data_IF_809519346546
#
_entry.id   IF_809519346546
#
_cell.length_a   1.000
_cell.length_b   1.000
_cell.length_c   1.000
_cell.angle_alpha   90.00
_cell.angle_beta   90.00
_cell.angle_gamma   90.00
#
_symmetry.space_group_name_H-M   'P 1'
#
loop_
_entity.id
_entity.type
_entity.pdbx_description
1 polymer ?
#
# COMPACT_ATOMS: atom_id res chain seq x y z
N UNK A 1 -4.35 4.15 -4.64
CA UNK A 1 -4.64 5.20 -5.63
C UNK A 1 -3.75 6.12 -4.95
N UNK A 2 -2.79 6.25 -5.92
CA UNK A 2 -1.26 7.19 -5.48
C UNK A 2 -2.18 8.68 -4.98
N UNK A 3 -1.13 9.33 -4.04
CA UNK A 3 -2.19 10.53 -3.64
C UNK A 3 -1.30 11.22 -4.61
N UNK A 4 -0.71 11.20 -5.87
CA UNK A 4 -0.78 12.31 -6.76
C UNK A 4 -2.03 12.06 -7.65
N UNK A 5 -2.76 10.73 -7.75
CA UNK A 5 -3.80 10.80 -8.68
C UNK A 5 -4.91 11.64 -7.83
N UNK A 6 -5.29 11.49 -6.52
CA UNK A 6 -6.08 12.14 -5.43
C UNK A 6 -6.37 13.62 -6.13
N UNK A 7 -4.68 14.20 -6.02
CA UNK A 7 -4.62 15.63 -6.11
C UNK A 7 -4.59 16.28 -7.40
N UNK A 8 -4.35 15.41 -8.80
CA UNK A 8 -4.74 15.30 -10.05
C UNK A 8 -6.35 15.76 -10.62
N UNK A 9 -6.73 14.63 -9.73
CA UNK A 9 -8.64 14.41 -10.08
C UNK A 9 -9.37 16.16 -9.95
N UNK A 10 -9.03 16.46 -8.15
CA UNK A 10 -9.06 17.15 -7.93
C UNK A 10 -9.40 18.65 -8.64
N UNK A 11 -7.75 18.97 -9.32
CA UNK A 11 -7.53 19.78 -10.29
C UNK A 11 -8.33 19.61 -11.43
N UNK A 12 -8.56 18.43 -12.15
CA UNK A 12 -9.49 18.01 -13.57
C UNK A 12 -10.55 19.02 -13.17
N UNK A 13 -11.38 18.50 -11.77
CA UNK A 13 -12.65 18.78 -11.98
C UNK A 13 -13.30 19.99 -11.54
N UNK A 14 -12.08 20.87 -11.01
CA UNK A 14 -11.99 22.30 -10.75
C UNK A 14 -12.06 22.95 -11.81
N UNK A 15 -11.03 22.32 -12.13
CA UNK A 15 -11.11 23.46 -13.82
C UNK A 15 -11.87 23.15 -15.27
N UNK A 16 -12.87 21.46 -15.14
CA UNK A 16 -13.27 21.43 -16.04
C UNK A 16 -14.56 22.24 -15.51
N UNK A 17 -15.36 22.34 -14.28
CA UNK A 17 -16.05 23.36 -13.47
C UNK A 17 -15.97 24.48 -13.61
N UNK A 18 -14.90 25.24 -14.04
CA UNK A 18 -14.46 27.06 -14.67
C UNK A 18 -14.55 26.52 -16.25
N UNK A 19 -14.17 25.68 -16.63
CA UNK A 19 -14.40 25.80 -18.35
C UNK A 19 -15.92 25.88 -18.77
N UNK A 20 -16.79 25.00 -17.76
CA UNK A 20 -18.10 24.83 -18.03
C UNK A 20 -19.03 25.97 -17.91
N UNK A 21 -18.39 26.62 -16.66
CA UNK A 21 -19.11 28.29 -16.43
C UNK A 21 -18.79 29.14 -17.25
N UNK A 22 -17.63 29.54 -17.43
CA UNK A 22 -16.88 29.93 -18.67
C UNK A 22 -17.30 30.43 -19.81
N UNK A 23 -17.50 29.50 -20.62
CA UNK A 23 -17.75 29.36 -22.02
C UNK A 23 -19.13 29.77 -22.07
N UNK A 24 -20.20 29.59 -21.55
CA UNK A 24 -21.63 29.70 -21.72
C UNK A 24 -21.82 31.50 -21.11
N UNK A 25 -20.82 32.18 -19.69
CA UNK A 25 -20.92 33.28 -19.55
C UNK A 25 -20.81 34.54 -20.88
N UNK A 26 -19.19 33.81 -21.32
CA UNK A 26 -18.88 34.64 -21.70
C UNK A 26 -19.46 34.70 -23.59
N UNK A 27 -20.56 33.37 -23.88
CA UNK A 27 -21.18 33.52 -24.72
C UNK A 27 -22.70 34.84 -24.53
N UNK A 28 -22.91 34.67 -22.81
CA UNK A 28 -23.88 35.54 -23.10
C UNK A 28 -23.63 37.46 -23.09
N UNK A 29 -22.56 37.37 -22.19
CA UNK A 29 -22.08 38.60 -22.46
C UNK A 29 -21.66 39.58 -23.59
N UNK A 30 -20.67 38.74 -24.85
CA UNK A 30 -21.07 39.00 -26.42
C UNK A 30 -21.92 39.15 -26.88
N UNK A 31 -22.94 38.47 -26.42
CA UNK A 31 -24.77 38.25 -27.34
C UNK A 31 -24.87 39.29 -26.58
N UNK A 32 -24.62 40.39 -25.53
CA UNK A 32 -25.85 41.36 -25.05
C UNK A 32 -24.76 42.57 -25.63
N UNK A 33 -23.48 42.62 -25.55
CA UNK A 33 -22.53 43.31 -26.05
C UNK A 33 -23.00 43.73 -27.71
N UNK A 34 -22.95 42.98 -28.52
CA UNK A 34 -23.40 43.22 -29.72
C UNK A 34 -24.71 43.98 -30.38
N UNK A 35 -25.87 42.78 -29.30
CA UNK A 35 -27.28 43.34 -29.24
C UNK A 35 -27.37 44.69 -29.12
N UNK A 36 -26.55 45.44 -27.69
CA UNK A 36 -26.99 46.72 -27.51
C UNK A 36 -26.02 47.56 -28.59
N UNK A 37 -25.00 46.83 -29.21
CA UNK A 37 -24.56 48.05 -30.24
C UNK A 37 -25.52 48.59 -31.92
N UNK A 38 -26.49 47.01 -31.88
CA UNK A 38 -27.20 46.93 -32.53
C UNK A 38 -28.04 47.79 -32.88
N UNK A 39 -28.79 47.62 -31.60
CA UNK A 39 -29.73 48.36 -30.84
C UNK A 39 -29.69 49.79 -31.19
N UNK A 40 -28.80 50.15 -30.38
CA UNK A 40 -27.89 51.61 -30.32
C UNK A 40 -28.05 52.26 -31.94
N UNK A 41 -27.39 51.83 -33.08
CA UNK A 41 -27.23 52.05 -34.39
C UNK A 41 -28.42 52.17 -34.94
N UNK A 42 -29.58 51.19 -34.73
CA UNK A 42 -31.11 50.96 -35.06
C UNK A 42 -31.62 52.73 -34.85
N UNK A 43 -31.47 52.79 -33.77
CA UNK A 43 -32.01 54.11 -33.02
C UNK A 43 -31.36 55.55 -33.60
N UNK A 44 -29.95 55.34 -33.91
CA UNK A 44 -29.34 56.70 -34.68
C UNK A 44 -29.78 56.36 -36.17
N UNK A 45 -29.89 55.65 -36.94
CA UNK A 45 -30.72 55.91 -37.87
C UNK A 45 -32.00 56.01 -38.02
N UNK A 46 -33.15 55.58 -37.24
CA UNK A 46 -34.30 56.01 -36.78
C UNK A 46 -34.51 57.64 -36.85
N UNK A 47 -33.30 58.49 -35.70
CA UNK A 47 -33.04 59.30 -35.59
C UNK A 47 -32.67 60.60 -36.96
N UNK A 48 -31.73 59.88 -37.48
CA UNK A 48 -31.42 60.27 -39.11
C UNK A 48 -32.15 60.45 -39.87
N UNK A 49 -33.01 59.35 -40.16
CA UNK A 49 -34.39 59.70 -41.28
C UNK A 49 -35.54 60.46 -40.84
N UNK A 50 -36.01 60.40 -39.11
CA UNK A 50 -36.59 61.51 -38.65
C UNK A 50 -36.27 63.05 -39.18
N UNK A 51 -34.80 63.11 -38.95
CA UNK A 51 -34.44 64.72 -39.04
C UNK A 51 -34.56 64.83 -40.36
N UNK A 52 -34.58 64.10 -41.13
CA UNK A 52 -34.56 63.70 -43.10
C UNK A 52 -35.69 64.31 -43.16
N UNK A 53 -36.47 63.53 -42.35
CA UNK A 53 -38.18 63.84 -42.97
C UNK A 53 -38.83 65.33 -43.14
N UNK A 54 -38.39 66.34 -42.32
CA UNK A 54 -38.18 67.75 -42.84
C UNK A 54 -38.06 68.17 -43.91
N UNK A 55 -37.30 67.70 -44.92
CA UNK A 55 -36.61 68.38 -46.08
C UNK A 55 -37.11 67.89 -47.12
N UNK A 56 -38.17 67.38 -47.25
CA UNK A 56 -39.01 66.81 -47.82
C UNK A 56 -39.86 67.43 -48.27
N UNK A 57 -40.39 67.35 -49.79
CA UNK A 57 -41.46 68.82 -49.96
C UNK A 57 -42.83 68.25 -49.68
N UNK A 58 -43.14 66.83 -50.35
CA UNK A 58 -44.55 66.66 -50.20
C UNK A 58 -44.63 64.94 -49.99
N UNK A 59 -45.95 64.77 -49.61
CA UNK A 59 -46.49 63.20 -49.32
C UNK A 59 -45.79 61.82 -50.68
N UNK A 60 -45.63 62.62 -52.15
CA UNK A 60 -45.20 61.81 -53.25
C UNK A 60 -43.53 61.92 -53.00
N UNK A 61 -43.16 62.51 -52.61
CA UNK A 61 -41.44 62.77 -52.29
C UNK A 61 -40.60 61.64 -51.30
N UNK A 62 -41.87 61.71 -49.96
CA UNK A 62 -41.07 60.64 -49.00
C UNK A 62 -41.84 58.87 -49.82
N UNK A 63 -43.01 59.49 -50.83
CA UNK A 63 -43.43 57.66 -50.84
C UNK A 63 -42.44 56.83 -51.99
N UNK A 64 -41.30 58.18 -52.81
CA UNK A 64 -40.50 57.76 -53.66
C UNK A 64 -39.48 56.99 -52.77
N UNK A 65 -38.69 57.74 -51.66
CA UNK A 65 -37.70 57.59 -50.68
C UNK A 65 -38.01 56.10 -49.82
N UNK A 66 -38.96 56.01 -49.68
CA UNK A 66 -39.44 54.44 -49.32
C UNK A 66 -38.86 53.22 -49.51
N UNK A 67 -39.01 53.63 -51.51
CA UNK A 67 -38.82 52.75 -52.41
C UNK A 67 -36.91 52.22 -52.65
N UNK A 68 -36.58 53.23 -51.98
CA UNK A 68 -35.01 53.33 -52.23
C UNK A 68 -33.88 52.94 -51.22
N UNK A 69 -34.32 52.88 -49.95
CA UNK A 69 -33.64 52.48 -48.65
C UNK A 69 -33.95 51.59 -48.50
N UNK A 70 -32.80 50.34 -49.20
CA UNK A 70 -33.58 49.15 -49.27
C UNK A 70 -33.42 47.93 -47.70
N UNK A 71 -32.58 48.65 -46.90
CA UNK A 71 -33.43 48.32 -45.18
C UNK A 71 -33.97 49.12 -44.24
N UNK A 72 -34.73 50.00 -45.08
CA UNK A 72 -35.29 51.21 -44.18
C UNK A 72 -37.11 50.93 -44.68
N UNK A 73 -38.47 50.55 -44.25
CA UNK A 73 -39.09 50.37 -44.99
C UNK A 73 -40.44 51.44 -43.87
N UNK A 74 -41.41 52.63 -44.53
CA UNK A 74 -42.65 53.08 -44.40
C UNK A 74 -43.31 53.16 -44.70
N UNK A 75 -44.30 53.14 -43.68
CA UNK A 75 -45.97 52.45 -43.93
C UNK A 75 -47.02 53.57 -43.27
N UNK A 76 -47.85 53.74 -43.71
CA UNK A 76 -49.30 54.70 -42.75
C UNK A 76 -49.61 53.58 -41.96
N UNK A 77 -49.54 54.30 -40.62
CA UNK A 77 -50.38 53.76 -39.71
C UNK A 77 -51.62 53.68 -39.73
N UNK A 78 -52.13 52.66 -39.72
CA UNK A 78 -54.17 52.34 -39.37
C UNK A 78 -54.31 52.03 -38.22
N UNK A 79 -55.98 52.14 -38.16
CA UNK A 79 -56.57 52.43 -36.57
C UNK A 79 -56.35 51.33 -35.57
N UNK A 80 -55.50 50.64 -35.47
CA UNK A 80 -55.27 48.84 -35.03
C UNK A 80 -53.53 48.75 -34.84
N UNK A 81 -52.60 49.91 -35.06
CA UNK A 81 -51.78 49.31 -34.78
C UNK A 81 -50.92 50.10 -33.56
N UNK A 82 -50.51 49.60 -33.17
CA UNK A 82 -49.77 49.71 -31.52
C UNK A 82 -48.80 50.74 -31.71
N UNK A 83 -49.15 51.97 -30.74
CA UNK A 83 -48.56 53.12 -30.74
C UNK A 83 -46.86 53.39 -30.09
N UNK A 84 -46.37 52.00 -30.19
CA UNK A 84 -45.32 52.21 -29.41
C UNK A 84 -44.09 51.59 -30.64
N UNK A 85 -42.77 52.29 -29.65
CA UNK A 85 -41.11 51.62 -30.48
C UNK A 85 -41.11 50.66 -29.94
N UNK A 86 -40.35 49.60 -30.65
CA UNK A 86 -40.07 48.25 -30.40
C UNK A 86 -38.87 47.85 -31.17
N UNK A 87 -37.61 47.42 -30.44
CA UNK A 87 -36.77 46.60 -31.10
C UNK A 87 -36.57 45.12 -30.98
N UNK A 88 -36.79 44.10 -31.58
CA UNK A 88 -37.20 42.77 -31.69
C UNK A 88 -36.27 42.10 -32.75
N UNK A 89 -35.95 40.87 -32.50
CA UNK A 89 -35.35 39.64 -33.54
C UNK A 89 -36.78 39.57 -34.64
N UNK A 90 -36.48 39.15 -35.66
CA UNK A 90 -36.95 38.50 -36.72
C UNK A 90 -35.93 37.79 -37.62
N UNK A 91 -36.79 36.75 -38.11
CA UNK A 91 -35.72 36.28 -39.13
C UNK A 91 -36.60 36.00 -40.99
N UNK A 92 -35.88 36.09 -42.10
CA UNK A 92 -36.46 36.66 -43.31
C UNK A 92 -35.63 35.79 -44.23
N UNK A 93 -36.26 35.27 -45.18
CA UNK A 93 -35.48 35.20 -46.45
C UNK A 93 -35.50 36.20 -46.98
N UNK A 94 -33.95 36.44 -47.55
CA UNK A 94 -33.52 37.65 -48.60
C UNK A 94 -34.13 37.22 -49.75
N UNK A 95 -34.54 35.98 -50.37
CA UNK A 95 -34.90 35.53 -51.50
C UNK A 95 -36.18 34.44 -51.35
N UNK A 96 -37.25 35.42 -51.40
CA UNK A 96 -38.94 34.92 -50.85
C UNK A 96 -38.98 33.98 -52.03
N UNK A 97 -39.06 34.25 -53.06
CA UNK A 97 -38.99 32.90 -54.05
C UNK A 97 -38.14 32.20 -54.91
N UNK A 98 -36.87 32.47 -53.79
CA UNK A 98 -36.22 30.80 -54.08
C UNK A 98 -36.26 29.82 -52.35
N UNK A 99 -36.86 28.59 -53.45
CA UNK A 99 -36.88 27.50 -52.14
C UNK A 99 -35.54 26.99 -51.38
N UNK A 100 -34.46 27.26 -51.81
CA UNK A 100 -33.59 27.16 -51.18
C UNK A 100 -32.88 28.42 -50.34
N UNK A 101 -33.41 29.23 -50.54
CA UNK A 101 -32.93 30.63 -49.65
C UNK A 101 -33.64 30.24 -47.91
N UNK A 102 -32.80 30.10 -46.80
CA UNK A 102 -33.02 29.77 -46.02
C UNK A 102 -33.22 31.29 -44.81
N UNK A 103 -34.01 31.36 -44.31
CA UNK A 103 -34.35 32.07 -43.23
C UNK A 103 -33.16 32.74 -42.56
N UNK A 104 -32.60 33.46 -42.40
CA UNK A 104 -31.49 34.93 -41.90
C UNK A 104 -32.60 35.63 -40.87
N UNK A 105 -31.91 35.50 -39.72
CA UNK A 105 -32.08 36.52 -38.89
C UNK A 105 -31.62 37.91 -39.09
N UNK A 106 -32.74 38.90 -38.55
CA UNK A 106 -32.60 40.27 -39.00
C UNK A 106 -32.69 40.85 -36.95
N UNK A 107 -32.16 41.59 -37.06
CA UNK A 107 -32.79 42.82 -35.88
C UNK A 107 -33.51 44.05 -36.41
N UNK A 108 -34.79 44.06 -35.72
CA UNK A 108 -35.67 45.35 -36.11
C UNK A 108 -35.95 46.17 -35.53
N UNK A 109 -35.73 47.49 -35.72
CA UNK A 109 -36.83 48.63 -34.91
C UNK A 109 -37.87 48.93 -35.92
N UNK A 110 -38.75 48.61 -35.09
CA UNK A 110 -40.06 49.50 -35.72
C UNK A 110 -40.74 50.70 -34.57
N UNK A 111 -40.63 51.98 -35.46
CA UNK A 111 -40.69 52.74 -34.64
C UNK A 111 -41.89 54.04 -35.65
N UNK A 112 -42.53 54.53 -34.39
CA UNK A 112 -43.55 55.60 -35.50
C UNK A 112 -42.55 57.25 -35.25
N UNK A 113 -42.94 57.63 -36.80
CA UNK A 113 -42.99 58.74 -36.66
C UNK A 113 -43.47 59.55 -37.41
N UNK A 114 -43.49 61.29 -37.19
CA UNK A 114 -44.54 62.07 -37.58
C UNK A 114 -44.30 62.52 -38.96
N UNK A 115 -44.87 62.78 -39.98
CA UNK A 115 -44.74 63.62 -41.19
C UNK A 115 -45.79 64.33 -41.32
N UNK A 116 -45.69 65.78 -41.21
CA UNK A 116 -47.19 66.73 -41.78
C UNK A 116 -48.21 66.68 -40.76
N UNK A 117 -48.15 65.94 -39.27
CA UNK A 117 -49.12 66.01 -38.55
C UNK A 117 -49.87 64.12 -39.27
N UNK A 118 -49.44 63.54 -39.55
CA UNK A 118 -49.65 61.81 -40.16
C UNK A 118 -48.55 60.88 -39.68
N UNK A 119 -49.29 59.93 -38.63
CA UNK A 119 -48.06 58.81 -38.35
C UNK A 119 -47.74 57.81 -39.10
N UNK A 120 -46.55 57.67 -39.19
CA UNK A 120 -45.60 56.78 -40.40
C UNK A 120 -44.73 55.46 -39.68
N UNK A 121 -45.36 54.47 -39.36
CA UNK A 121 -44.56 53.22 -38.85
C UNK A 121 -43.15 53.04 -40.16
N UNK A 122 -41.69 53.75 -39.13
CA UNK A 122 -40.70 53.41 -39.51
C UNK A 122 -40.44 51.80 -39.07
N UNK A 123 -40.17 50.87 -40.42
CA UNK A 123 -39.44 49.51 -39.78
C UNK A 123 -37.85 49.26 -40.19
N UNK A 124 -36.69 49.55 -39.87
CA UNK A 124 -35.52 49.36 -40.59
C UNK A 124 -34.80 48.63 -39.72
N UNK A 125 -34.07 47.19 -40.36
CA UNK A 125 -33.59 46.24 -39.85
C UNK A 125 -32.06 46.22 -40.57
N UNK A 126 -31.52 45.37 -39.45
CA UNK A 126 -29.78 44.92 -39.46
C UNK A 126 -29.70 43.36 -39.69
N UNK A 127 -29.06 42.64 -41.09
CA UNK A 127 -28.78 41.27 -40.89
C UNK A 127 -27.82 40.96 -39.33
N UNK A 128 -28.39 39.85 -38.77
CA UNK A 128 -27.81 39.25 -37.83
C UNK A 128 -26.97 38.36 -38.24
N UNK A 129 -26.57 37.45 -39.51
CA UNK A 129 -25.88 36.48 -39.96
C UNK A 129 -24.39 36.82 -39.68
N UNK A 130 -23.80 38.02 -40.02
CA UNK A 130 -22.17 38.11 -39.81
C UNK A 130 -21.52 38.17 -38.75
N UNK A 131 -23.05 38.79 -37.55
CA UNK A 131 -22.02 38.89 -35.98
C UNK A 131 -21.94 37.64 -35.79
N UNK A 132 -23.36 36.74 -35.93
CA UNK A 132 -23.50 35.14 -35.38
C UNK A 132 -22.15 34.52 -35.13
N UNK A 133 -22.42 34.77 -37.02
CA UNK A 133 -20.50 33.73 -37.44
C UNK A 133 -19.51 34.28 -36.91
N UNK A 134 -18.98 35.59 -36.38
CA UNK A 134 -18.08 36.34 -36.12
C UNK A 134 -18.33 35.57 -34.05
N UNK A 135 -19.36 35.29 -33.72
CA UNK A 135 -19.68 34.93 -32.47
C UNK A 135 -19.46 33.69 -32.23
N UNK A 136 -20.03 33.11 -32.69
CA UNK A 136 -19.58 31.63 -32.95
C UNK A 136 -18.05 31.36 -33.12
N UNK A 137 -17.31 31.61 -34.00
CA UNK A 137 -16.02 32.05 -34.28
C UNK A 137 -14.98 31.93 -33.28
N UNK A 138 -15.95 33.45 -32.19
CA UNK A 138 -14.68 33.88 -31.32
C UNK A 138 -15.09 32.79 -29.70
N UNK A 139 -16.36 32.10 -29.57
CA UNK A 139 -16.54 31.15 -29.04
C UNK A 139 -15.75 29.66 -28.91
N UNK A 140 -15.51 29.67 -30.24
CA UNK A 140 -14.93 28.57 -31.02
C UNK A 140 -13.18 28.65 -30.58
N UNK A 141 -12.74 29.79 -31.03
CA UNK A 141 -11.34 30.16 -30.42
C UNK A 141 -11.47 30.16 -28.93
N UNK A 142 -12.26 30.76 -28.20
CA UNK A 142 -12.03 30.70 -26.67
C UNK A 142 -11.80 29.52 -26.19
N UNK A 143 -13.06 28.61 -26.32
CA UNK A 143 -13.04 27.14 -25.94
C UNK A 143 -11.56 26.70 -26.61
N UNK A 144 -10.86 26.25 -27.64
CA UNK A 144 -9.83 26.28 -28.09
C UNK A 144 -8.56 26.48 -27.11
N UNK A 145 -8.49 27.78 -26.57
CA UNK A 145 -7.60 28.18 -26.03
C UNK A 145 -7.85 27.63 -24.36
N UNK A 146 -8.94 27.70 -24.07
CA UNK A 146 -9.34 27.28 -22.80
C UNK A 146 -8.79 25.94 -22.47
N UNK A 147 -8.72 24.89 -23.72
CA UNK A 147 -8.64 24.10 -23.56
C UNK A 147 -7.49 23.37 -24.03
N UNK A 148 -6.58 24.30 -24.56
CA UNK A 148 -5.28 24.34 -24.95
C UNK A 148 -4.46 24.74 -23.58
N UNK A 149 -4.77 25.17 -22.58
CA UNK A 149 -4.72 25.84 -21.42
C UNK A 149 -4.46 24.59 -20.20
N UNK A 150 -5.90 24.18 -20.41
CA UNK A 150 -6.14 22.95 -19.45
C UNK A 150 -5.34 22.00 -19.70
N UNK A 151 -4.80 21.71 -20.78
CA UNK A 151 -3.79 20.35 -21.49
C UNK A 151 -2.51 20.30 -20.97
N UNK A 152 -1.82 21.84 -21.22
CA UNK A 152 -1.00 22.19 -20.81
C UNK A 152 -0.57 22.67 -18.96
N UNK A 153 -1.77 22.86 -18.62
CA UNK A 153 -1.75 22.36 -16.75
C UNK A 153 -1.59 20.98 -16.14
N UNK A 154 -2.26 20.10 -17.21
CA UNK A 154 -2.43 18.86 -16.91
C UNK A 154 -0.80 18.30 -17.15
N UNK A 155 -0.71 18.69 -18.03
CA UNK A 155 1.33 18.02 -18.51
C UNK A 155 1.99 18.57 -17.61
N UNK A 156 2.41 20.04 -17.27
CA UNK A 156 3.20 20.51 -16.62
C UNK A 156 2.63 19.91 -15.11
N UNK A 157 1.89 19.71 -14.14
CA UNK A 157 1.14 19.18 -13.03
C UNK A 157 1.67 17.75 -13.16
N UNK A 158 1.73 16.85 -14.08
CA UNK A 158 1.78 15.45 -14.14
C UNK A 158 3.45 15.30 -14.37
N UNK A 159 4.44 16.18 -15.16
CA UNK A 159 5.67 16.33 -14.80
C UNK A 159 6.23 16.40 -13.75
N UNK A 160 5.91 17.37 -13.31
CA UNK A 160 6.15 18.39 -11.82
C UNK A 160 5.80 16.97 -10.68
N UNK A 161 5.07 16.43 -10.88
CA UNK A 161 4.47 15.73 -9.50
C UNK A 161 5.62 14.79 -9.75
N UNK A 162 5.74 13.62 -11.20
CA UNK A 162 6.41 12.78 -11.28
C UNK A 162 7.94 13.06 -10.35
N UNK A 163 8.43 14.22 -10.72
CA UNK A 163 10.18 14.47 -10.54
C UNK A 163 10.29 14.70 -9.07
N UNK A 164 8.74 15.63 -8.12
CA UNK A 164 8.71 16.20 -7.15
C UNK A 164 8.54 14.53 -5.66
N UNK A 165 8.28 13.90 -6.47
CA UNK A 165 7.70 12.79 -5.63
C UNK A 165 8.74 11.39 -5.84
N UNK A 166 9.56 11.36 -6.60
CA UNK A 166 10.38 10.39 -6.62
C UNK A 166 11.47 10.58 -6.14
N UNK A 167 11.86 11.45 -5.05
CA UNK A 167 12.93 10.98 -3.73
C UNK A 167 11.97 9.86 -2.51
N UNK A 168 10.56 10.26 -2.52
CA UNK A 168 9.80 10.08 -1.60
C UNK A 168 9.70 8.36 -1.74
N UNK A 169 9.09 7.63 -3.15
CA UNK A 169 9.17 6.55 -3.74
C UNK A 169 10.81 5.55 -3.65
N UNK A 170 12.08 6.55 -3.43
CA UNK A 170 12.95 5.97 -3.49
C UNK A 170 13.65 5.55 -2.37
N UNK A 171 12.97 6.59 -1.35
CA UNK A 171 12.92 6.16 0.21
C UNK A 171 12.56 5.00 0.51
N UNK A 172 11.08 4.98 0.43
CA UNK A 172 10.33 4.04 0.71
C UNK A 172 10.73 2.47 -0.19
N UNK A 173 11.44 2.20 -1.47
CA UNK A 173 11.84 1.58 -2.03
C UNK A 173 13.25 0.57 -0.99
N UNK A 174 13.85 1.52 -0.70
CA UNK A 174 15.06 1.46 -0.05
C UNK A 174 14.96 0.85 1.92
N UNK A 175 13.93 1.52 2.27
CA UNK A 175 12.98 1.06 3.52
C UNK A 175 12.39 -0.26 3.96
N UNK A 176 11.50 -0.69 2.53
CA UNK A 176 11.30 -1.77 2.53
C UNK A 176 12.19 -3.43 2.34
N UNK A 177 13.44 -3.07 1.74
CA UNK A 177 14.40 -4.00 1.88
C UNK A 177 15.39 -3.87 2.87
N UNK A 178 15.38 -2.90 3.94
CA UNK A 178 15.92 -2.32 4.37
C UNK A 178 15.67 -3.67 5.92
N UNK A 179 17.04 -4.41 6.30
CA UNK A 179 16.75 -5.41 7.11
C UNK A 179 17.74 -5.07 8.38
N UNK A 180 17.51 -5.58 9.56
CA UNK A 180 18.06 -5.06 10.48
C UNK A 180 19.36 -5.34 10.90
N UNK A 181 19.20 -7.02 10.72
CA UNK A 181 19.71 -8.10 10.80
C UNK A 181 21.15 -8.33 9.92
N UNK A 182 20.87 -7.81 8.95
CA UNK A 182 21.78 -7.72 7.78
C UNK A 182 23.25 -6.64 7.73
N UNK A 183 23.22 -6.19 9.10
CA UNK A 183 24.31 -5.12 9.24
C UNK A 183 24.64 -4.20 8.19
N UNK A 184 23.88 -3.59 6.92
CA UNK A 184 23.98 -2.67 6.28
C UNK A 184 23.09 -1.35 6.28
N UNK A 185 24.15 -0.37 6.37
CA UNK A 185 23.59 0.87 6.75
C UNK A 185 22.25 1.54 5.92
N UNK A 186 21.50 1.99 6.57
CA UNK A 186 19.96 2.35 5.62
C UNK A 186 20.91 3.62 4.84
N UNK A 187 21.29 3.83 3.85
CA UNK A 187 21.56 4.70 3.14
C UNK A 187 20.43 5.27 2.02
N UNK A 188 19.83 6.42 2.05
CA UNK A 188 18.99 6.98 1.85
C UNK A 188 19.02 7.98 0.87
N UNK A 189 18.15 8.50 -0.49
CA UNK A 189 18.45 9.66 -1.47
C UNK A 189 18.54 10.83 -0.87
N UNK A 190 19.78 11.80 -1.06
CA UNK A 190 19.58 13.69 -0.51
C UNK A 190 18.38 14.13 -1.84
N UNK A 191 17.51 14.98 -0.78
CA UNK A 191 16.22 15.35 -1.30
C UNK A 191 16.36 17.23 -1.37
N UNK A 192 16.07 17.74 -2.39
CA UNK A 192 16.25 19.13 -2.22
C UNK A 192 15.14 19.54 -1.70
N UNK A 193 13.85 18.85 -1.46
CA UNK A 193 12.75 19.21 -0.69
C UNK A 193 12.94 18.82 0.84
N UNK A 194 12.99 20.09 1.54
CA UNK A 194 12.94 20.18 2.64
C UNK A 194 12.27 19.14 3.64
N UNK A 195 10.98 18.73 3.90
CA UNK A 195 10.20 17.67 4.00
C UNK A 195 11.02 16.67 4.07
N UNK A 196 11.28 16.13 2.82
CA UNK A 196 11.81 14.96 2.78
C UNK A 196 13.12 14.24 3.35
N UNK A 197 13.84 15.96 3.22
CA UNK A 197 15.40 15.66 3.67
C UNK A 197 15.32 15.80 5.59
N UNK A 198 14.54 16.14 6.19
CA UNK A 198 13.98 15.99 7.57
C UNK A 198 13.09 14.92 7.77
N UNK A 199 12.52 13.98 6.94
CA UNK A 199 12.03 12.47 7.33
C UNK A 199 13.17 11.74 6.68
N UNK A 200 13.87 11.77 6.12
CA UNK A 200 15.22 10.88 5.64
C UNK A 200 16.16 11.04 6.68
N UNK A 201 16.05 12.18 7.52
CA UNK A 201 17.01 12.61 8.75
C UNK A 201 16.69 11.71 9.81
N UNK A 202 15.28 11.87 9.93
CA UNK A 202 14.56 11.21 11.39
C UNK A 202 14.88 9.50 10.99
N UNK A 203 14.61 9.18 9.98
CA UNK A 203 14.36 7.84 9.76
C UNK A 203 15.78 6.89 9.78
N UNK A 204 16.21 7.88 9.19
CA UNK A 204 18.05 7.71 8.93
C UNK A 204 18.47 7.07 10.72
N UNK A 205 18.25 8.57 11.52
CA UNK A 205 18.15 8.41 13.25
C UNK A 205 17.82 7.23 13.78
N UNK A 206 16.55 6.76 13.42
CA UNK A 206 15.36 5.76 14.29
C UNK A 206 16.30 4.57 13.89
N UNK A 207 16.69 4.47 12.67
CA UNK A 207 17.13 3.27 12.28
C UNK A 207 18.21 3.10 12.54
N UNK A 208 19.54 4.14 12.91
CA UNK A 208 20.50 4.12 13.50
C UNK A 208 20.66 3.80 15.15
N UNK A 209 19.58 3.88 15.56
CA UNK A 209 19.59 3.67 16.87
C UNK A 209 18.81 2.55 17.29
N UNK A 210 17.92 1.58 16.66
CA UNK A 210 17.50 0.57 16.54
C UNK A 210 18.70 -0.45 16.44
N UNK A 211 19.12 -0.03 14.79
CA UNK A 211 20.54 -0.88 14.91
C UNK A 211 21.48 -1.15 16.08
N UNK A 212 21.73 -0.03 16.47
CA UNK A 212 22.76 -0.17 17.51
C UNK A 212 22.10 -0.95 18.98
N UNK A 213 20.54 -0.41 19.50
CA UNK A 213 19.64 -1.33 20.32
C UNK A 213 19.82 -3.36 20.16
N UNK A 214 19.73 -3.15 18.61
CA UNK A 214 19.74 -5.01 18.26
C UNK A 214 21.17 -5.01 18.26
N UNK A 215 22.43 -4.35 18.20
CA UNK A 215 23.51 -4.57 18.48
C UNK A 215 24.07 -5.20 20.25
N UNK A 216 23.80 -4.01 20.98
CA UNK A 216 23.71 -3.87 22.63
C UNK A 216 23.41 -5.30 23.08
N UNK A 217 21.68 -5.62 22.64
CA UNK A 217 20.96 -6.59 22.62
C UNK A 217 21.54 -8.43 22.52
N UNK A 218 22.29 -8.46 21.10
CA UNK A 218 23.27 -9.40 20.97
C UNK A 218 24.20 -9.61 21.93
N UNK A 219 24.82 -8.63 21.90
CA UNK A 219 26.43 -8.87 22.64
C UNK A 219 25.95 -8.93 24.12
N UNK A 220 25.01 -8.18 24.83
CA UNK A 220 24.60 -8.56 26.13
C UNK A 220 24.02 -10.30 26.31
N UNK A 221 23.44 -10.59 25.19
CA UNK A 221 23.00 -12.52 25.58
C UNK A 221 24.39 -13.28 24.99
N UNK A 222 25.27 -13.11 24.32
CA UNK A 222 26.35 -13.48 24.33
C UNK A 222 27.21 -13.46 25.71
N UNK A 223 27.38 -12.17 25.87
CA UNK A 223 28.16 -11.86 27.25
C UNK A 223 27.82 -12.91 29.01
N UNK A 224 26.51 -12.24 28.55
CA UNK A 224 24.87 -13.30 29.26
C UNK A 224 25.78 -15.04 29.75
N UNK A 225 25.73 -15.13 28.17
CA UNK A 225 25.79 -16.98 28.13
C UNK A 225 27.29 -17.38 28.30
N UNK A 226 28.42 -16.62 28.79
CA UNK A 226 29.51 -17.00 29.04
C UNK A 226 29.78 -16.25 30.43
N UNK A 227 29.34 -15.38 31.43
CA UNK A 227 29.42 -15.38 32.84
C UNK A 227 28.54 -16.04 33.18
N UNK A 228 27.35 -16.88 32.63
CA UNK A 228 26.89 -17.76 33.22
C UNK A 228 27.06 -19.18 33.65
N UNK A 229 27.99 -19.67 32.44
CA UNK A 229 28.54 -20.82 32.31
C UNK A 229 29.49 -20.90 32.88
N UNK A 230 30.12 -20.08 33.42
CA UNK A 230 31.59 -20.22 34.31
C UNK A 230 31.27 -20.77 35.69
N UNK A 231 30.21 -19.39 36.15
CA UNK A 231 30.27 -20.13 37.41
C UNK A 231 29.61 -21.35 37.83
N UNK A 232 28.73 -22.07 36.90
CA UNK A 232 28.23 -23.10 36.85
C UNK A 232 29.02 -24.43 36.68
N UNK A 233 30.12 -24.26 35.93
CA UNK A 233 31.41 -25.01 35.58
C UNK A 233 32.07 -25.20 36.68
N UNK A 234 32.47 -24.12 37.69
CA UNK A 234 33.09 -24.18 38.60
C UNK A 234 32.42 -24.83 39.65
N UNK A 235 31.41 -24.51 39.85
CA UNK A 235 30.37 -25.18 41.07
C UNK A 235 29.79 -26.83 40.97
N UNK A 236 29.73 -27.19 39.56
CA UNK A 236 30.11 -28.72 39.07
C UNK A 236 31.59 -29.34 39.59
N UNK A 237 32.98 -28.53 39.04
CA UNK A 237 33.94 -29.75 39.13
C UNK A 237 34.14 -29.37 40.86
N UNK A 238 33.48 -28.26 41.44
CA UNK A 238 33.58 -28.46 43.37
C UNK A 238 33.04 -29.52 43.65
N UNK A 239 32.09 -29.91 43.15
CA UNK A 239 31.18 -30.92 43.62
C UNK A 239 31.96 -32.34 43.29
N UNK A 240 31.81 -32.27 42.21
CA UNK A 240 33.04 -33.37 41.51
C UNK A 240 33.92 -33.73 42.46
N UNK A 241 35.15 -32.67 42.82
CA UNK A 241 36.15 -32.70 43.43
C UNK A 241 35.42 -33.47 44.93
N UNK A 242 34.32 -33.06 45.71
CA UNK A 242 33.89 -32.87 47.15
C UNK A 242 33.52 -34.84 46.90
N UNK A 243 33.38 -35.53 45.45
CA UNK A 243 32.82 -36.59 45.88
C UNK A 243 33.80 -37.72 45.93
N UNK A 244 35.03 -37.19 44.85
CA UNK A 244 36.08 -37.94 44.80
C UNK A 244 37.33 -38.03 46.45
N UNK A 245 37.01 -36.59 47.47
CA UNK A 245 38.36 -36.52 48.42
C UNK A 245 38.08 -37.09 50.08
N UNK A 246 36.72 -37.45 50.30
CA UNK A 246 36.22 -38.23 51.51
C UNK A 246 35.49 -39.27 51.80
N UNK A 247 35.78 -40.09 52.56
CA UNK A 247 34.58 -41.34 52.93
C UNK A 247 33.02 -40.40 52.86
N UNK A 248 32.79 -40.54 52.73
CA UNK A 248 31.07 -39.80 52.60
C UNK A 248 30.11 -40.54 53.15
N UNK A 249 29.50 -39.91 54.13
CA UNK A 249 28.40 -40.71 54.70
C UNK A 249 26.87 -41.01 53.65
N UNK A 250 26.36 -42.30 54.18
CA UNK A 250 25.17 -42.29 52.77
C UNK A 250 24.03 -40.93 52.26
N UNK A 251 24.04 -40.32 53.68
CA UNK A 251 23.24 -38.98 53.80
C UNK A 251 24.20 -37.92 52.98
N UNK A 252 25.24 -37.78 53.50
CA UNK A 252 26.25 -36.99 52.18
C UNK A 252 25.96 -37.15 50.97
N UNK A 253 26.13 -38.54 50.65
CA UNK A 253 26.28 -38.96 49.04
C UNK A 253 24.82 -38.79 48.64
N UNK A 254 24.00 -39.03 49.49
CA UNK A 254 22.73 -38.83 48.83
C UNK A 254 22.33 -37.03 48.58
N UNK A 255 22.91 -36.29 49.47
CA UNK A 255 22.95 -34.73 49.43
C UNK A 255 23.85 -34.17 47.87
N UNK A 256 24.81 -34.96 47.79
CA UNK A 256 25.37 -34.41 46.63
C UNK A 256 24.72 -35.08 45.53
N UNK A 257 24.27 -36.02 45.12
CA UNK A 257 23.41 -36.64 44.21
C UNK A 257 22.66 -35.42 43.84
N UNK A 258 21.95 -35.07 44.99
CA UNK A 258 20.91 -34.27 44.81
C UNK A 258 21.25 -32.91 44.30
N UNK A 259 22.12 -32.46 44.75
CA UNK A 259 22.60 -31.15 44.06
C UNK A 259 23.57 -31.26 42.88
N UNK A 260 24.35 -32.44 42.51
CA UNK A 260 24.73 -32.67 41.45
C UNK A 260 23.70 -32.48 40.37
N UNK A 261 22.21 -33.35 40.37
CA UNK A 261 21.11 -33.23 39.52
C UNK A 261 20.61 -31.95 39.86
N UNK A 262 20.54 -31.02 40.50
CA UNK A 262 19.91 -29.85 40.60
C UNK A 262 20.85 -29.16 39.74
N UNK A 263 22.52 -29.00 39.91
CA UNK A 263 23.27 -28.19 39.11
C UNK A 263 23.67 -28.64 37.72
N UNK A 264 23.18 -30.11 37.15
CA UNK A 264 22.65 -29.98 35.93
C UNK A 264 21.64 -30.11 35.29
N UNK A 265 20.77 -29.66 35.87
CA UNK A 265 19.43 -29.31 35.77
C UNK A 265 19.48 -27.58 35.30
N UNK A 266 20.06 -26.61 36.05
CA UNK A 266 20.48 -25.32 35.83
C UNK A 266 21.72 -24.98 34.82
N UNK A 267 22.41 -26.53 34.54
CA UNK A 267 23.38 -26.08 33.83
C UNK A 267 22.66 -26.05 31.93
N UNK A 268 21.31 -27.38 32.22
CA UNK A 268 20.76 -27.48 31.13
C UNK A 268 19.74 -26.32 30.74
N UNK A 269 19.20 -25.81 31.70
CA UNK A 269 18.41 -24.60 31.55
C UNK A 269 19.13 -23.27 31.11
N UNK A 270 20.48 -22.79 31.60
CA UNK A 270 21.66 -21.60 30.84
C UNK A 270 21.34 -22.20 29.67
N UNK A 271 21.89 -22.68 29.15
CA UNK A 271 22.31 -23.64 27.76
C UNK A 271 21.04 -23.92 27.17
N UNK A 272 20.13 -24.14 27.33
CA UNK A 272 19.10 -23.82 26.69
C UNK A 272 18.16 -22.46 26.48
N UNK A 273 17.99 -21.73 27.30
CA UNK A 273 18.05 -20.13 27.19
C UNK A 273 18.76 -19.73 26.53
N UNK A 274 20.37 -19.59 26.66
CA UNK A 274 20.67 -18.96 25.55
C UNK A 274 21.32 -19.12 23.87
N UNK A 275 20.34 -20.39 23.80
CA UNK A 275 20.41 -21.61 22.83
C UNK A 275 18.92 -20.15 22.09
N UNK A 276 17.83 -20.04 23.21
CA UNK A 276 17.51 -19.59 22.66
C UNK A 276 16.65 -18.28 22.02
N UNK A 277 17.70 -17.45 23.17
CA UNK A 277 18.61 -15.93 22.69
C UNK A 277 18.95 -15.75 21.57
N UNK A 278 20.11 -16.47 21.49
CA UNK A 278 20.73 -16.74 20.09
C UNK A 278 20.35 -17.23 18.40
N UNK A 279 18.98 -17.72 18.81
CA UNK A 279 18.09 -17.76 17.92
C UNK A 279 16.58 -16.49 17.58
N UNK A 280 16.63 -16.05 18.75
CA UNK A 280 15.85 -14.87 18.44
C UNK A 280 16.17 -13.81 17.92
N UNK A 281 17.85 -13.96 18.18
CA UNK A 281 19.08 -12.45 17.76
C UNK A 281 19.55 -12.71 16.06
N UNK A 282 18.78 -13.68 15.83
CA UNK A 282 19.31 -14.56 14.28
C UNK A 282 21.05 -14.85 14.41
N UNK A 283 21.58 -15.01 15.57
CA UNK A 283 23.13 -15.37 15.72
C UNK A 283 23.59 -16.61 15.84
N UNK A 284 23.41 -17.63 14.53
CA UNK A 284 23.72 -18.72 14.01
C UNK A 284 24.93 -18.73 12.74
N UNK A 285 25.73 -19.22 12.36
CA UNK A 285 25.97 -19.29 11.04
C UNK A 285 24.73 -19.39 9.93
N UNK A 286 25.21 -19.54 8.81
CA UNK A 286 24.33 -19.42 7.41
C UNK A 286 24.01 -21.11 7.39
N UNK A 287 22.75 -21.12 6.74
CA UNK A 287 22.39 -22.76 6.06
C UNK A 287 23.08 -22.94 5.17
N UNK A 288 23.92 -24.40 5.96
CA UNK A 288 24.56 -25.33 4.53
C UNK A 288 24.13 -26.40 4.50
N UNK A 289 24.37 -27.22 2.57
CA UNK A 289 23.93 -28.58 2.96
C UNK A 289 24.04 -29.75 3.90
N UNK A 290 23.09 -30.27 4.85
CA UNK A 290 23.10 -31.08 5.93
C UNK A 290 22.34 -32.37 5.46
N UNK A 291 23.03 -33.60 5.36
CA UNK A 291 22.20 -34.92 5.22
C UNK A 291 21.39 -35.10 6.87
N UNK A 292 20.52 -35.04 6.78
CA UNK A 292 19.87 -35.63 8.12
C UNK A 292 20.00 -36.85 8.52
N UNK A 293 19.90 -37.92 7.88
CA UNK A 293 20.30 -39.28 8.19
C UNK A 293 21.69 -38.93 8.75
N UNK A 294 22.79 -38.50 8.67
CA UNK A 294 24.50 -38.56 9.39
C UNK A 294 24.26 -37.54 10.84
N UNK A 295 22.66 -36.72 10.30
CA UNK A 295 22.78 -36.18 11.56
C UNK A 295 22.10 -36.92 12.43
N UNK A 296 20.97 -37.83 12.39
CA UNK A 296 20.02 -39.08 12.97
C UNK A 296 21.15 -39.88 13.55
N UNK A 297 21.86 -40.41 12.39
CA UNK A 297 23.08 -41.49 12.98
C UNK A 297 24.05 -41.45 14.22
N UNK A 298 24.40 -39.55 13.87
CA UNK A 298 25.40 -39.68 14.80
C UNK A 298 24.39 -39.53 16.57
N UNK A 299 23.37 -38.99 16.20
CA UNK A 299 22.45 -38.68 17.42
C UNK A 299 21.99 -40.40 18.16
N UNK A 300 21.69 -40.90 17.22
CA UNK A 300 20.88 -42.45 18.18
C UNK A 300 22.68 -42.90 18.56
N UNK A 301 23.97 -43.24 17.63
CA UNK A 301 25.19 -43.76 18.39
C UNK A 301 25.49 -43.44 20.09
N UNK A 302 25.46 -41.63 19.77
CA UNK A 302 25.23 -41.31 21.60
C UNK A 302 24.34 -41.66 22.05
N UNK A 303 23.06 -41.99 21.91
CA UNK A 303 21.84 -42.43 22.53
C UNK A 303 22.06 -43.89 23.08
N UNK A 304 22.88 -44.88 22.40
CA UNK A 304 22.44 -46.23 22.43
C UNK A 304 22.70 -46.72 23.27
N UNK A 305 23.53 -47.04 24.12
CA UNK A 305 23.68 -47.17 25.77
C UNK A 305 22.39 -46.99 26.87
N UNK A 306 22.12 -45.73 26.77
CA UNK A 306 20.62 -45.73 26.88
C UNK A 306 19.41 -46.05 26.65
N UNK A 307 19.35 -46.54 25.44
CA UNK A 307 18.55 -47.33 24.26
C UNK A 307 18.34 -48.62 24.89
N UNK A 308 19.54 -49.24 24.88
CA UNK A 308 20.11 -50.77 25.78
C UNK A 308 19.75 -51.02 26.97
N UNK A 309 19.86 -50.23 27.59
CA UNK A 309 19.91 -50.45 29.38
C UNK A 309 17.75 -50.17 29.88
N UNK A 310 17.46 -49.30 29.11
CA UNK A 310 15.78 -49.32 28.74
C UNK A 310 15.21 -50.24 28.10
N UNK A 311 15.80 -51.35 27.25
CA UNK A 311 15.71 -52.49 26.48
C UNK A 311 14.33 -51.74 25.44
N UNK A 312 14.80 -50.41 25.06
CA UNK A 312 13.75 -50.13 24.03
C UNK A 312 14.06 -50.59 22.50
N UNK A 313 12.80 -50.90 21.82
CA UNK A 313 13.23 -51.30 20.47
C UNK A 313 13.31 -50.03 19.46
N UNK A 314 14.50 -49.97 18.48
CA UNK A 314 14.60 -48.89 17.54
C UNK A 314 14.22 -49.48 16.41
N UNK A 315 13.40 -48.76 15.94
CA UNK A 315 13.45 -49.13 14.71
C UNK A 315 13.35 -48.23 13.34
N UNK A 316 13.87 -48.23 12.17
CA UNK A 316 14.04 -47.27 11.64
C UNK A 316 13.10 -47.29 10.32
N UNK A 317 12.18 -46.90 9.24
CA UNK A 317 11.77 -47.08 8.26
C UNK A 317 12.08 -45.88 7.25
N UNK A 318 11.79 -45.92 6.01
CA UNK A 318 11.10 -44.87 4.75
C UNK A 318 12.84 -44.53 3.93
N UNK A 319 13.19 -43.24 3.67
CA UNK A 319 14.01 -43.14 2.56
C UNK A 319 15.55 -43.49 2.86
N UNK A 320 15.82 -44.29 1.85
CA UNK A 320 17.70 -44.69 2.23
C UNK A 320 18.64 -43.56 1.77
N UNK A 321 18.24 -43.18 0.64
CA UNK A 321 19.12 -42.08 -0.33
C UNK A 321 19.71 -41.21 0.66
N UNK A 322 18.74 -40.80 1.89
CA UNK A 322 18.67 -39.63 2.69
C UNK A 322 18.10 -38.24 1.94
N UNK A 323 17.92 -37.39 2.93
CA UNK A 323 17.31 -36.40 2.85
C UNK A 323 18.57 -34.98 2.82
N UNK A 324 18.51 -34.47 2.14
CA UNK A 324 19.77 -33.14 1.95
C UNK A 324 18.69 -31.56 1.95
N UNK A 325 19.15 -31.01 3.44
CA UNK A 325 18.59 -29.91 3.58
C UNK A 325 19.53 -28.88 3.77
N UNK A 326 19.09 -27.93 3.13
CA UNK A 326 20.04 -26.48 3.50
C UNK A 326 19.27 -25.49 4.98
N UNK A 327 20.19 -26.26 6.20
CA UNK A 327 20.22 -25.26 7.08
C UNK A 327 21.30 -25.53 7.95
N UNK A 328 20.95 -24.59 9.23
CA UNK A 328 22.19 -25.00 9.87
C UNK A 328 22.55 -25.81 10.58
N UNK A 329 23.57 -26.77 10.73
CA UNK A 329 23.84 -28.35 10.92
C UNK A 329 23.44 -28.37 12.88
N UNK A 330 24.15 -27.06 13.05
CA UNK A 330 24.25 -26.81 14.88
C UNK A 330 22.48 -27.19 15.41
N UNK A 331 21.75 -26.44 14.70
CA UNK A 331 20.58 -25.80 14.98
C UNK A 331 19.51 -27.45 15.24
N UNK A 332 19.95 -27.82 13.57
CA UNK A 332 19.42 -29.39 13.07
C UNK A 332 19.76 -30.42 14.28
N UNK A 333 20.28 -30.43 14.55
CA UNK A 333 21.21 -31.20 15.50
C UNK A 333 20.27 -31.08 16.96
N UNK A 334 20.78 -29.96 17.57
CA UNK A 334 19.54 -30.06 18.48
C UNK A 334 17.93 -30.13 18.87
N UNK A 335 17.81 -29.74 17.31
CA UNK A 335 16.20 -29.71 17.14
C UNK A 335 16.04 -31.63 17.60
N UNK A 336 16.53 -31.98 16.46
CA UNK A 336 16.42 -33.49 16.72
C UNK A 336 17.00 -34.23 17.98
N UNK A 337 17.97 -33.88 18.52
CA UNK A 337 18.55 -34.03 19.80
C UNK A 337 17.25 -34.09 21.01
N UNK A 338 16.61 -33.03 20.67
CA UNK A 338 15.77 -32.72 21.48
C UNK A 338 14.60 -33.64 21.52
N UNK A 339 14.10 -34.04 20.27
CA UNK A 339 12.66 -34.92 19.98
C UNK A 339 13.46 -36.04 20.08
N UNK A 340 14.62 -36.88 19.92
CA UNK A 340 15.16 -38.15 20.05
C UNK A 340 15.39 -38.21 21.82
N UNK A 341 15.94 -37.33 22.32
CA UNK A 341 16.22 -37.55 24.11
C UNK A 341 14.64 -37.48 24.48
N UNK A 342 13.39 -36.58 23.77
CA UNK A 342 12.37 -36.64 24.60
C UNK A 342 11.67 -38.00 24.00
N UNK A 343 11.62 -38.77 23.14
CA UNK A 343 10.80 -39.82 22.99
C UNK A 343 12.05 -40.93 23.69
N UNK A 344 13.40 -40.96 23.99
CA UNK A 344 13.75 -42.02 25.21
C UNK A 344 13.75 -42.11 26.54
N UNK A 345 13.54 -40.35 27.30
CA UNK A 345 13.08 -39.99 27.92
C UNK A 345 11.76 -40.58 28.95
N UNK A 346 10.44 -40.84 27.50
CA UNK A 346 9.21 -41.32 28.11
C UNK A 346 8.58 -42.19 27.56
N UNK A 347 9.53 -42.90 26.92
CA UNK A 347 9.34 -44.46 26.49
C UNK A 347 9.85 -45.32 27.76
N UNK A 348 8.57 -45.80 28.02
CA UNK A 348 8.45 -46.88 29.50
C UNK A 348 9.82 -48.27 29.13
N UNK A 349 10.24 -48.95 30.03
CA UNK A 349 11.01 -49.95 29.69
C UNK A 349 10.36 -51.05 28.73
N UNK A 350 11.04 -51.88 27.68
CA UNK A 350 10.80 -52.24 26.95
C UNK A 350 9.51 -51.63 25.94
N UNK A 351 9.62 -50.91 25.77
CA UNK A 351 8.81 -49.51 24.99
C UNK A 351 9.31 -49.59 23.15
N UNK A 352 8.37 -48.89 22.65
CA UNK A 352 9.44 -48.87 21.11
C UNK A 352 9.55 -47.52 20.69
N UNK A 353 10.59 -47.09 19.70
CA UNK A 353 10.83 -45.39 19.44
C UNK A 353 10.97 -46.20 17.88
N UNK A 354 10.31 -45.55 16.82
CA UNK A 354 9.93 -45.92 15.48
C UNK A 354 10.67 -44.09 14.82
N UNK A 355 11.45 -44.07 13.96
CA UNK A 355 12.34 -43.00 12.83
C UNK A 355 11.82 -43.31 11.78
N UNK A 356 11.21 -42.62 10.89
CA UNK A 356 10.34 -42.54 9.84
C UNK A 356 10.94 -41.81 8.64
N UNK A 357 11.48 -41.67 8.06
CA UNK A 357 12.15 -40.43 7.26
C UNK A 357 11.30 -40.55 5.79
N UNK A 358 10.70 -39.49 5.39
CA UNK A 358 9.93 -39.45 3.99
C UNK A 358 10.70 -38.25 3.53
N UNK A 359 10.58 -37.79 2.03
CA UNK A 359 11.08 -36.88 1.20
C UNK A 359 10.84 -35.84 1.85
N UNK A 360 10.15 -35.59 2.17
CA UNK A 360 9.65 -33.73 2.39
C UNK A 360 9.16 -33.72 4.59
N UNK A 361 9.54 -35.02 5.12
CA UNK A 361 9.44 -34.72 6.69
C UNK A 361 10.30 -36.18 7.16
N UNK A 362 10.35 -36.18 8.34
CA UNK A 362 11.06 -37.07 9.09
C UNK A 362 9.93 -37.14 10.49
N UNK A 363 9.67 -38.28 11.29
CA UNK A 363 8.80 -38.57 12.39
C UNK A 363 9.87 -39.28 13.51
N UNK A 364 9.72 -39.04 14.73
CA UNK A 364 10.09 -39.54 16.15
C UNK A 364 9.32 -39.81 16.16
N UNK A 365 8.64 -41.50 16.75
CA UNK A 365 7.18 -41.85 17.20
C UNK A 365 7.60 -42.31 18.27
N UNK A 366 7.21 -42.50 19.62
CA UNK A 366 7.17 -43.74 20.67
C UNK A 366 6.12 -43.95 21.34
N UNK A 367 6.13 -44.99 21.97
CA UNK A 367 5.63 -45.71 22.89
C UNK A 367 5.13 -44.76 24.25
N UNK A 368 3.68 -44.57 24.41
CA UNK A 368 3.59 -43.84 25.86
C UNK A 368 1.83 -43.78 25.92
N UNK A 369 1.76 -43.63 27.66
CA UNK A 369 0.47 -42.85 27.75
C UNK A 369 0.08 -41.75 27.16
N UNK A 370 -1.03 -41.65 26.83
CA UNK A 370 -1.90 -40.53 26.31
C UNK A 370 -1.52 -38.91 27.22
N UNK A 371 -1.35 -37.84 26.32
CA UNK A 371 -1.65 -36.69 27.52
C UNK A 371 -2.16 -36.01 27.13
N UNK A 372 -2.57 -35.55 29.13
CA UNK A 372 -3.66 -34.66 28.60
C UNK A 372 -3.41 -33.30 29.02
N UNK A 373 -2.86 -32.69 27.82
CA UNK A 373 -2.56 -31.68 27.45
C UNK A 373 -2.78 -31.19 25.77
N UNK A 374 -3.23 -29.89 25.30
CA UNK A 374 -3.11 -29.57 23.68
C UNK A 374 -1.63 -29.33 23.43
N UNK A 375 -1.90 -29.62 22.11
CA UNK A 375 -0.10 -29.24 21.28
C UNK A 375 0.35 -28.19 21.50
N UNK A 376 -0.77 -26.96 21.79
CA UNK A 376 -0.27 -25.05 21.98
C UNK A 376 0.97 -25.90 23.34
N UNK A 377 0.26 -26.50 23.91
CA UNK A 377 0.57 -26.49 25.44
C UNK A 377 2.13 -27.08 25.68
N UNK A 378 1.96 -28.38 25.14
CA UNK A 378 3.42 -29.30 25.00
C UNK A 378 4.44 -28.44 24.29
N UNK A 379 4.39 -27.49 23.32
CA UNK A 379 5.50 -26.66 22.48
C UNK A 379 5.52 -25.51 23.66
N UNK A 380 4.87 -25.07 24.57
CA UNK A 380 5.16 -24.00 25.80
C UNK A 380 6.33 -24.20 26.45
N UNK A 381 6.88 -22.94 26.72
CA UNK A 381 7.84 -22.99 27.47
C UNK A 381 7.50 -23.43 28.79
N UNK A 382 8.14 -24.44 29.66
CA UNK A 382 8.05 -25.08 31.18
C UNK A 382 6.73 -25.35 31.15
N UNK A 383 6.41 -26.03 30.09
CA UNK A 383 4.99 -26.77 30.01
C UNK A 383 4.84 -27.44 31.40
N UNK A 384 3.28 -27.70 31.46
CA UNK A 384 3.24 -27.90 33.14
C UNK A 384 3.34 -29.90 33.39
N UNK A 385 3.80 -30.65 32.25
CA UNK A 385 3.85 -32.27 32.15
C UNK A 385 5.56 -32.55 33.13
N UNK A 386 6.60 -31.63 33.18
CA UNK A 386 8.21 -32.14 33.52
C UNK A 386 8.45 -31.66 35.06
N UNK A 387 7.54 -31.67 35.75
CA UNK A 387 7.59 -31.29 37.46
C UNK A 387 8.27 -32.94 37.71
N UNK A 388 7.52 -33.84 37.21
CA UNK A 388 7.85 -35.09 38.37
C UNK A 388 9.37 -36.25 37.75
N UNK A 389 9.70 -36.23 36.68
CA UNK A 389 10.82 -36.66 35.87
C UNK A 389 11.95 -35.67 35.63
N UNK A 390 11.99 -34.68 36.38
CA UNK A 390 13.79 -33.75 36.06
C UNK A 390 13.82 -33.14 34.80
N UNK A 391 12.77 -33.08 34.25
CA UNK A 391 12.82 -32.21 33.02
C UNK A 391 12.84 -30.78 32.94
N UNK A 392 13.18 -29.75 32.01
CA UNK A 392 13.51 -28.23 32.36
C UNK A 392 12.02 -27.58 31.60
N UNK A 393 11.54 -28.02 30.59
CA UNK A 393 9.89 -27.88 30.22
C UNK A 393 10.59 -27.12 28.90
N UNK A 394 12.06 -27.14 28.66
CA UNK A 394 12.28 -26.24 27.11
C UNK A 394 12.91 -27.19 26.20
N UNK A 395 12.77 -28.53 26.09
CA UNK A 395 13.21 -29.11 24.98
C UNK A 395 12.78 -28.85 23.94
N UNK A 396 11.03 -29.03 24.12
CA UNK A 396 10.28 -29.13 23.00
C UNK A 396 9.86 -27.64 21.98
N UNK A 397 10.13 -26.97 23.10
CA UNK A 397 9.90 -25.55 22.69
C UNK A 397 10.96 -24.99 21.65
N UNK A 398 11.75 -25.68 22.41
CA UNK A 398 13.35 -25.16 21.46
C UNK A 398 13.08 -26.01 20.01
N UNK A 399 12.46 -27.38 20.16
CA UNK A 399 12.71 -28.01 18.57
C UNK A 399 11.65 -26.71 17.83
N UNK A 400 10.62 -27.06 18.50
CA UNK A 400 9.62 -25.87 17.72
C UNK A 400 10.02 -24.54 17.24
N UNK A 401 10.87 -23.70 18.29
CA UNK A 401 11.29 -22.60 17.75
C UNK A 401 12.64 -22.79 16.40
N UNK A 402 13.22 -23.79 16.99
CA UNK A 402 14.06 -24.53 15.50
C UNK A 402 13.22 -24.31 14.17
N UNK A 403 12.50 -24.85 14.16
CA UNK A 403 11.71 -25.69 13.10
C UNK A 403 11.16 -24.23 12.50
N UNK A 404 10.43 -23.24 13.01
CA UNK A 404 9.92 -22.19 12.51
C UNK A 404 10.77 -21.50 11.78
N UNK A 405 12.17 -21.13 12.73
CA UNK A 405 13.12 -20.45 12.28
C UNK A 405 13.79 -20.62 11.26
N UNK A 406 14.04 -22.07 10.84
CA UNK A 406 14.42 -22.64 9.48
C UNK A 406 13.40 -23.01 8.42
N UNK A 407 12.16 -22.41 8.42
CA UNK A 407 10.92 -22.40 7.66
C UNK A 407 10.58 -23.70 7.65
N UNK A 408 10.77 -25.06 8.54
CA UNK A 408 10.39 -26.29 8.56
C UNK A 408 8.77 -26.05 9.61
N UNK A 409 7.85 -26.89 9.50
CA UNK A 409 6.84 -27.33 10.44
C UNK A 409 6.96 -28.04 11.40
N UNK A 410 7.27 -28.40 12.73
CA UNK A 410 6.93 -29.31 13.51
C UNK A 410 5.95 -29.20 14.07
N UNK A 411 5.40 -30.30 13.89
CA UNK A 411 3.88 -31.21 14.45
C UNK A 411 3.67 -32.28 15.81
N UNK A 412 2.63 -32.36 16.45
CA UNK A 412 2.64 -33.62 17.01
C UNK A 412 1.00 -34.14 16.74
N UNK A 413 1.03 -35.53 16.88
CA UNK A 413 0.11 -36.36 16.82
C UNK A 413 0.34 -37.74 18.07
N UNK A 414 -0.91 -37.86 18.55
CA UNK A 414 -0.96 -38.86 19.65
C UNK A 414 -2.16 -40.22 18.23
N UNK A 415 -1.41 -41.53 18.10
CA UNK A 415 -1.77 -42.47 17.43
C UNK A 415 -1.69 -43.77 17.57
N UNK A 416 -2.30 -44.50 17.75
CA UNK A 416 -1.97 -46.45 18.44
C UNK A 416 -1.11 -46.96 19.46
N UNK A 417 -1.57 -45.50 20.68
CA UNK A 417 -0.09 -45.59 21.22
C UNK A 417 0.53 -44.87 21.41
N UNK A 418 1.31 -44.24 20.41
CA UNK A 418 2.37 -43.28 20.58
C UNK A 418 2.26 -42.03 20.24
N UNK A 419 3.00 -41.14 20.73
CA UNK A 419 3.29 -40.19 20.52
C UNK A 419 4.16 -39.83 19.40
N UNK A 420 3.66 -38.90 18.40
CA UNK A 420 4.10 -38.96 16.71
C UNK A 420 4.72 -37.29 16.85
N UNK A 421 6.27 -37.10 16.49
CA UNK A 421 6.42 -35.80 16.40
C UNK A 421 6.44 -35.64 14.70
N UNK A 422 6.29 -35.27 14.21
CA UNK A 422 6.82 -34.79 12.66
C UNK A 422 7.29 -33.57 12.16
N UNK A 423 8.24 -33.31 11.89
CA UNK A 423 9.13 -32.37 11.12
C UNK A 423 8.93 -32.19 10.12
N UNK A 424 8.39 -31.73 9.08
CA UNK A 424 8.13 -31.20 7.89
C UNK A 424 9.18 -30.34 7.32
N UNK A 425 9.42 -30.64 5.67
CA UNK A 425 10.27 -29.84 5.16
C UNK A 425 9.84 -29.29 3.74
N UNK A 426 9.45 -28.03 3.59
CA UNK A 426 9.33 -27.39 2.74
C UNK A 426 9.85 -27.71 1.15
#
# INVERSE_FOLDING_TARGET
MKLLDRTLRTYLLYSALVMLVSIPVFYVVIERLFTGEIDEVLWLRKEAIQASLSRFPDEKALLTWRDLEGNSRLQAVGPQTPLRNRVFDRAYREHPNDPRSEPEPFRELSAILTFQGKPYQLITRTSLVEQKDLLEALVLVLAGLLGLLLLGLLWLNRRTARQLWQPFYETLAQLQQYRIDEGRPLVLPASDITEFAELNQTISGLTRRSHQAFIDQKEFTENAAHEMQTPVAVFQTRLERLVQTQPLTNEQAELLGSLNGVTARLSRLNKSLLLLARIDNQSYADPEPVYLTDVLNGLIEQSIETVIAKQIELVRTGFEEGVLLQINRTLLDTLLSNLLTNAIRYTPTNGRIVISIQPQSVSIANTGEPLAITETQLFARFGKGEAQTGGVGLGLAIAKKIADTCGCSLTYQYANGQHHFVLWFG
#
